data_IF_588200402976
#
_entry.id   IF_588200402976
#
_cell.length_a   1.000
_cell.length_b   1.000
_cell.length_c   1.000
_cell.angle_alpha   90.00
_cell.angle_beta   90.00
_cell.angle_gamma   90.00
#
_symmetry.space_group_name_H-M   'P 1'
#
loop_
_entity.id
_entity.type
_entity.pdbx_description
1 polymer ?
2 water ?
#
# COMPACT_ATOMS: atom_id res chain seq x y z
N UNK A 1 29.86 -35.25 -14.96
CA UNK A 1 30.00 -34.22 -16.00
C UNK A 1 28.87 -33.18 -15.88
N UNK A 2 29.21 -31.92 -16.14
CA UNK A 2 28.27 -30.81 -16.13
C UNK A 2 27.28 -30.90 -17.30
N UNK A 3 26.04 -30.45 -17.08
CA UNK A 3 25.10 -30.37 -18.19
C UNK A 3 24.37 -29.04 -18.21
N UNK A 4 23.75 -28.75 -19.35
CA UNK A 4 22.82 -27.62 -19.47
C UNK A 4 21.42 -28.12 -19.15
N UNK A 5 20.74 -27.39 -18.27
CA UNK A 5 19.40 -27.74 -17.81
C UNK A 5 18.46 -26.65 -18.28
N UNK A 6 17.43 -27.03 -19.03
CA UNK A 6 16.32 -26.14 -19.35
C UNK A 6 15.08 -26.59 -18.58
N UNK A 7 14.50 -25.67 -17.80
CA UNK A 7 13.37 -26.01 -16.95
C UNK A 7 12.34 -24.89 -16.99
N UNK A 8 11.06 -25.26 -17.10
CA UNK A 8 9.96 -24.30 -17.05
C UNK A 8 8.98 -24.52 -15.91
N UNK A 9 9.12 -25.61 -15.13
CA UNK A 9 8.32 -25.83 -13.93
C UNK A 9 9.26 -26.11 -12.77
N UNK A 10 8.71 -26.03 -11.56
CA UNK A 10 9.52 -26.38 -10.41
C UNK A 10 9.89 -27.85 -10.45
N UNK A 11 8.93 -28.70 -10.85
CA UNK A 11 9.17 -30.14 -10.87
C UNK A 11 10.35 -30.48 -11.76
N UNK A 12 10.38 -29.91 -12.98
CA UNK A 12 11.46 -30.18 -13.91
C UNK A 12 12.82 -29.86 -13.31
N UNK A 13 12.94 -28.71 -12.63
CA UNK A 13 14.20 -28.36 -12.01
C UNK A 13 14.55 -29.29 -10.85
N UNK A 14 13.56 -29.76 -10.10
CA UNK A 14 13.84 -30.73 -9.05
C UNK A 14 14.33 -32.05 -9.63
N UNK A 15 13.70 -32.53 -10.69
CA UNK A 15 14.09 -33.79 -11.32
C UNK A 15 15.49 -33.74 -11.92
N UNK A 16 16.00 -32.54 -12.21
CA UNK A 16 17.28 -32.40 -12.89
C UNK A 16 18.46 -32.49 -11.94
N UNK A 17 18.24 -32.37 -10.63
CA UNK A 17 19.31 -32.45 -9.64
C UNK A 17 20.50 -31.61 -10.06
N UNK A 18 20.41 -30.34 -9.90
CA UNK A 18 21.45 -29.46 -10.30
C UNK A 18 22.68 -29.50 -9.43
N UNK A 19 23.84 -29.29 -10.01
CA UNK A 19 25.05 -29.20 -9.26
C UNK A 19 25.77 -27.94 -9.62
N UNK A 20 26.78 -27.62 -8.86
CA UNK A 20 27.58 -26.47 -9.11
C UNK A 20 28.31 -26.68 -10.42
N UNK A 21 28.44 -25.65 -11.22
CA UNK A 21 29.04 -25.77 -12.53
C UNK A 21 28.05 -26.03 -13.66
N UNK A 22 26.85 -26.49 -13.35
CA UNK A 22 25.84 -26.65 -14.39
C UNK A 22 25.40 -25.30 -14.91
N UNK A 23 24.88 -25.32 -16.14
CA UNK A 23 24.29 -24.15 -16.77
C UNK A 23 22.78 -24.32 -16.81
N UNK A 24 22.06 -23.41 -16.17
CA UNK A 24 20.60 -23.39 -16.19
C UNK A 24 20.10 -22.32 -17.13
N UNK A 25 19.04 -22.65 -17.87
CA UNK A 25 18.13 -21.68 -18.48
C UNK A 25 16.75 -21.91 -17.89
N UNK A 26 16.26 -20.95 -17.09
CA UNK A 26 15.03 -21.06 -16.31
C UNK A 26 14.04 -19.98 -16.73
N UNK A 27 12.82 -20.39 -17.10
CA UNK A 27 11.73 -19.46 -17.36
C UNK A 27 10.44 -20.04 -16.78
N UNK A 28 9.82 -19.32 -15.87
CA UNK A 28 8.57 -19.77 -15.31
C UNK A 28 7.82 -18.62 -14.72
N UNK A 29 6.87 -18.93 -13.85
CA UNK A 29 6.15 -17.88 -13.15
C UNK A 29 6.42 -18.04 -11.65
N UNK A 30 6.87 -16.97 -11.03
CA UNK A 30 7.13 -17.02 -9.61
C UNK A 30 7.01 -15.68 -8.93
N UNK A 31 7.64 -15.56 -7.78
CA UNK A 31 7.47 -14.39 -6.93
C UNK A 31 8.84 -13.78 -6.75
N UNK A 32 8.93 -12.44 -6.71
CA UNK A 32 10.16 -11.79 -6.27
C UNK A 32 10.28 -11.77 -4.76
N UNK A 33 11.48 -11.99 -4.28
CA UNK A 33 11.74 -11.98 -2.85
C UNK A 33 11.46 -10.60 -2.28
N UNK A 34 10.93 -10.55 -1.06
CA UNK A 34 10.60 -9.28 -0.42
C UNK A 34 11.49 -9.10 0.80
N UNK A 35 12.05 -7.89 0.94
CA UNK A 35 13.05 -7.55 1.94
C UNK A 35 12.47 -6.55 2.96
N UNK A 36 12.68 -6.84 4.25
CA UNK A 36 12.42 -5.90 5.35
C UNK A 36 13.55 -4.87 5.44
N UNK A 37 13.24 -3.55 5.40
CA UNK A 37 14.17 -2.40 5.32
C UNK A 37 15.57 -2.61 5.89
N UNK A 45 18.89 1.90 -4.84
CA UNK A 45 19.60 0.63 -4.69
C UNK A 45 18.94 -0.45 -5.56
N UNK A 46 17.68 -0.73 -5.28
CA UNK A 46 16.91 -1.68 -6.07
C UNK A 46 15.63 -1.00 -6.57
N UNK A 47 15.26 -1.21 -7.84
CA UNK A 47 14.18 -0.40 -8.42
C UNK A 47 12.81 -0.64 -7.82
N UNK A 48 12.46 -1.90 -7.50
CA UNK A 48 11.12 -2.26 -7.04
C UNK A 48 10.99 -2.31 -5.52
N UNK A 49 11.80 -1.54 -4.78
CA UNK A 49 11.80 -1.61 -3.33
C UNK A 49 10.36 -1.53 -2.81
N UNK A 50 9.97 -2.41 -1.89
CA UNK A 50 10.74 -3.35 -1.07
C UNK A 50 10.97 -4.73 -1.68
N UNK A 51 10.44 -4.95 -2.88
CA UNK A 51 10.70 -6.21 -3.55
C UNK A 51 12.09 -6.20 -4.18
N UNK A 52 12.68 -7.39 -4.29
CA UNK A 52 13.99 -7.59 -4.90
C UNK A 52 13.86 -8.67 -5.96
N UNK A 53 13.89 -8.27 -7.23
CA UNK A 53 13.70 -9.19 -8.33
C UNK A 53 15.01 -9.62 -8.95
N UNK A 54 16.12 -9.41 -8.25
CA UNK A 54 17.31 -10.20 -8.50
C UNK A 54 17.22 -11.56 -7.81
N UNK A 55 16.26 -11.73 -6.91
CA UNK A 55 16.03 -13.02 -6.25
C UNK A 55 14.59 -13.43 -6.48
N UNK A 56 14.41 -14.62 -6.99
CA UNK A 56 13.10 -15.16 -7.34
C UNK A 56 12.81 -16.31 -6.41
N UNK A 57 11.65 -16.26 -5.76
CA UNK A 57 11.08 -17.38 -5.04
C UNK A 57 10.18 -18.13 -5.99
N UNK A 58 10.54 -19.38 -6.29
CA UNK A 58 9.88 -20.20 -7.30
C UNK A 58 9.37 -21.45 -6.60
N UNK A 59 8.04 -21.57 -6.45
CA UNK A 59 7.48 -22.83 -5.99
C UNK A 59 5.99 -22.87 -6.28
N UNK A 60 5.42 -24.06 -6.16
CA UNK A 60 4.04 -24.32 -6.57
C UNK A 60 3.02 -24.13 -5.45
N UNK A 61 3.41 -23.57 -4.31
CA UNK A 61 2.40 -23.08 -3.38
C UNK A 61 1.66 -21.94 -4.04
N UNK A 62 0.33 -21.89 -3.92
CA UNK A 62 -0.41 -20.81 -4.55
C UNK A 62 0.05 -19.47 -4.02
N UNK A 63 0.00 -18.42 -4.84
CA UNK A 63 0.53 -17.12 -4.42
C UNK A 63 -0.26 -16.57 -3.23
N UNK A 64 0.36 -15.64 -2.54
CA UNK A 64 -0.31 -15.02 -1.39
C UNK A 64 -1.29 -13.96 -1.86
N UNK A 65 -2.31 -13.66 -1.06
CA UNK A 65 -3.31 -12.68 -1.48
C UNK A 65 -2.78 -11.26 -1.42
N UNK A 66 -3.36 -10.41 -2.27
CA UNK A 66 -3.00 -9.00 -2.31
C UNK A 66 -3.42 -8.31 -1.01
N UNK A 67 -2.74 -7.21 -0.65
CA UNK A 67 -3.06 -6.50 0.60
C UNK A 67 -4.50 -5.98 0.63
N UNK A 68 -5.15 -6.15 1.78
CA UNK A 68 -6.47 -5.59 2.05
C UNK A 68 -6.53 -5.07 3.48
N UNK A 69 -7.16 -3.90 3.66
CA UNK A 69 -7.33 -3.31 4.98
C UNK A 69 -8.57 -2.46 5.00
N UNK A 70 -9.42 -2.67 6.00
CA UNK A 70 -10.55 -1.77 6.11
C UNK A 70 -10.18 -0.48 6.80
N UNK A 71 -9.17 -0.51 7.66
CA UNK A 71 -8.67 0.74 8.22
C UNK A 71 -8.26 1.69 7.09
N UNK A 72 -7.55 1.16 6.09
CA UNK A 72 -7.08 2.01 5.01
C UNK A 72 -8.27 2.65 4.29
N UNK A 73 -9.31 1.87 3.99
CA UNK A 73 -10.44 2.45 3.26
C UNK A 73 -11.26 3.40 4.15
N UNK A 74 -11.27 3.19 5.47
CA UNK A 74 -11.85 4.20 6.36
C UNK A 74 -11.07 5.51 6.26
N UNK A 75 -9.73 5.42 6.27
CA UNK A 75 -8.89 6.61 6.13
C UNK A 75 -9.15 7.31 4.80
N UNK A 76 -9.28 6.52 3.73
CA UNK A 76 -9.57 7.08 2.42
C UNK A 76 -10.94 7.76 2.39
N UNK A 77 -11.95 7.14 2.97
CA UNK A 77 -13.27 7.78 3.06
C UNK A 77 -13.17 9.16 3.72
N UNK A 78 -12.49 9.24 4.87
CA UNK A 78 -12.35 10.52 5.57
C UNK A 78 -11.66 11.55 4.70
N UNK A 79 -10.51 11.19 4.13
CA UNK A 79 -9.77 12.17 3.33
C UNK A 79 -10.57 12.63 2.13
N UNK A 80 -11.39 11.74 1.56
CA UNK A 80 -12.13 12.09 0.35
C UNK A 80 -13.34 12.95 0.67
N UNK A 81 -14.05 12.66 1.75
CA UNK A 81 -15.15 13.52 2.17
C UNK A 81 -14.67 14.95 2.39
N UNK A 82 -13.51 15.09 3.03
CA UNK A 82 -12.94 16.41 3.29
C UNK A 82 -12.52 17.08 1.98
N UNK A 83 -11.87 16.33 1.10
CA UNK A 83 -11.46 16.93 -0.16
C UNK A 83 -12.67 17.25 -1.03
N UNK A 84 -13.67 16.35 -1.06
CA UNK A 84 -14.88 16.62 -1.82
C UNK A 84 -15.47 17.97 -1.43
N UNK A 85 -15.38 18.33 -0.15
CA UNK A 85 -16.08 19.53 0.30
C UNK A 85 -15.20 20.77 0.23
N UNK A 86 -13.89 20.62 0.38
CA UNK A 86 -13.03 21.80 0.33
C UNK A 86 -12.68 22.20 -1.10
N UNK A 87 -12.55 21.22 -2.00
CA UNK A 87 -12.26 21.48 -3.41
C UNK A 87 -13.28 20.78 -4.29
N UNK A 88 -14.50 21.30 -4.38
CA UNK A 88 -15.50 20.67 -5.26
C UNK A 88 -15.36 21.15 -6.70
N UNK A 89 -16.11 20.47 -7.61
CA UNK A 89 -16.20 20.93 -9.00
C UNK A 89 -17.56 20.64 -9.63
N UNK A 90 -18.63 20.61 -8.83
CA UNK A 90 -19.99 20.57 -9.37
C UNK A 90 -20.99 21.21 -8.40
N UNK A 94 -21.93 19.02 -4.14
CA UNK A 94 -22.45 20.24 -3.53
C UNK A 94 -23.99 20.24 -3.53
N UNK A 95 -24.55 19.85 -2.38
CA UNK A 95 -25.99 19.71 -2.23
C UNK A 95 -26.74 21.03 -2.42
N UNK A 96 -26.04 22.15 -2.34
CA UNK A 96 -26.61 23.43 -1.93
C UNK A 96 -27.14 24.19 -3.14
N UNK A 97 -27.94 25.21 -2.88
CA UNK A 97 -28.48 26.07 -3.92
C UNK A 97 -27.36 26.85 -4.60
N UNK A 98 -27.43 27.02 -5.93
CA UNK A 98 -26.35 27.75 -6.64
C UNK A 98 -26.20 29.21 -6.23
N UNK A 99 -27.31 29.92 -6.04
CA UNK A 99 -27.21 31.32 -5.61
C UNK A 99 -26.50 31.42 -4.28
N UNK A 100 -26.82 30.51 -3.36
CA UNK A 100 -26.11 30.47 -2.09
C UNK A 100 -24.64 30.14 -2.30
N UNK A 101 -24.34 29.25 -3.26
CA UNK A 101 -22.96 28.85 -3.50
C UNK A 101 -22.11 30.06 -3.92
N UNK A 102 -22.60 30.82 -4.90
CA UNK A 102 -21.82 31.96 -5.37
C UNK A 102 -21.64 32.99 -4.28
N UNK A 103 -22.69 33.26 -3.51
CA UNK A 103 -22.60 34.28 -2.47
C UNK A 103 -21.54 33.92 -1.43
N UNK A 104 -21.49 32.65 -1.01
CA UNK A 104 -20.47 32.27 -0.04
C UNK A 104 -19.08 32.48 -0.60
N UNK A 105 -18.86 32.09 -1.85
CA UNK A 105 -17.56 32.31 -2.48
C UNK A 105 -17.19 33.80 -2.48
N UNK A 106 -18.16 34.67 -2.74
CA UNK A 106 -17.90 36.10 -2.74
C UNK A 106 -17.61 36.64 -1.33
N UNK A 107 -18.02 35.92 -0.28
CA UNK A 107 -17.75 36.29 1.10
C UNK A 107 -16.34 35.90 1.55
N UNK A 108 -15.50 35.41 0.64
CA UNK A 108 -14.17 34.96 0.99
C UNK A 108 -14.12 33.75 1.89
N UNK A 109 -15.15 32.89 1.83
CA UNK A 109 -15.27 31.77 2.75
C UNK A 109 -15.39 30.45 1.99
N UNK A 110 -15.20 29.37 2.75
CA UNK A 110 -15.19 28.01 2.26
C UNK A 110 -16.33 27.26 2.95
N UNK A 111 -16.99 26.39 2.20
CA UNK A 111 -18.20 25.73 2.69
C UNK A 111 -17.99 24.23 2.87
N UNK A 112 -18.31 23.73 4.06
CA UNK A 112 -18.64 22.33 4.26
C UNK A 112 -20.15 22.20 4.21
N UNK A 113 -20.65 21.45 3.24
CA UNK A 113 -22.08 21.26 3.09
C UNK A 113 -22.56 19.96 3.70
N UNK A 114 -21.67 19.17 4.30
CA UNK A 114 -22.07 17.96 5.02
C UNK A 114 -21.08 17.72 6.15
N UNK A 115 -21.00 18.70 7.05
CA UNK A 115 -20.25 18.52 8.28
C UNK A 115 -20.56 17.20 8.97
N UNK A 116 -21.79 16.71 8.84
CA UNK A 116 -22.16 15.48 9.53
C UNK A 116 -21.38 14.29 9.05
N UNK A 117 -21.08 14.24 7.75
CA UNK A 117 -20.32 13.12 7.20
C UNK A 117 -18.88 13.13 7.71
N UNK A 118 -18.28 14.31 7.83
CA UNK A 118 -16.89 14.36 8.27
C UNK A 118 -16.75 13.84 9.70
N UNK A 119 -17.65 14.27 10.59
CA UNK A 119 -17.62 13.79 11.98
C UNK A 119 -17.80 12.27 12.01
N UNK A 120 -18.79 11.76 11.28
CA UNK A 120 -18.99 10.30 11.26
C UNK A 120 -17.76 9.58 10.74
N UNK A 121 -17.17 10.06 9.64
CA UNK A 121 -15.99 9.39 9.11
C UNK A 121 -14.86 9.44 10.12
N UNK A 122 -14.73 10.56 10.85
CA UNK A 122 -13.67 10.67 11.85
C UNK A 122 -13.94 9.71 13.01
N UNK A 123 -15.17 9.73 13.55
CA UNK A 123 -15.56 8.74 14.55
C UNK A 123 -15.28 7.34 14.04
N UNK A 124 -15.49 7.11 12.74
CA UNK A 124 -15.30 5.78 12.15
C UNK A 124 -13.85 5.33 12.27
N UNK A 125 -12.91 6.19 11.89
CA UNK A 125 -11.49 5.84 11.89
C UNK A 125 -10.91 5.98 13.28
N UNK A 126 -11.03 7.17 13.86
CA UNK A 126 -10.46 7.47 15.18
C UNK A 126 -11.42 7.06 16.30
N UNK A 127 -11.78 5.76 16.29
CA UNK A 127 -12.83 5.28 17.18
C UNK A 127 -12.35 5.21 18.63
N UNK A 128 -11.16 4.68 18.86
CA UNK A 128 -10.61 4.53 20.19
C UNK A 128 -10.48 5.87 20.87
N UNK A 129 -10.73 5.89 22.20
CA UNK A 129 -11.05 7.12 22.91
C UNK A 129 -9.92 8.16 22.88
N UNK A 130 -8.69 7.75 22.55
CA UNK A 130 -7.54 8.64 22.60
C UNK A 130 -6.94 8.92 21.23
N UNK A 131 -7.74 8.80 20.17
CA UNK A 131 -7.27 8.95 18.80
C UNK A 131 -7.52 10.37 18.27
N UNK A 132 -6.52 10.94 17.62
CA UNK A 132 -6.68 12.13 16.76
C UNK A 132 -7.25 13.32 17.53
N UNK A 133 -6.65 13.62 18.68
CA UNK A 133 -7.28 14.61 19.55
C UNK A 133 -7.24 16.00 18.93
N UNK A 134 -6.16 16.34 18.23
CA UNK A 134 -6.14 17.60 17.52
C UNK A 134 -7.32 17.69 16.56
N UNK A 135 -7.55 16.62 15.79
CA UNK A 135 -8.63 16.63 14.80
C UNK A 135 -10.01 16.70 15.46
N UNK A 136 -10.21 15.96 16.54
CA UNK A 136 -11.51 15.99 17.20
C UNK A 136 -11.78 17.36 17.82
N UNK A 137 -10.75 18.00 18.35
CA UNK A 137 -10.89 19.35 18.89
C UNK A 137 -11.24 20.34 17.80
N UNK A 138 -10.64 20.20 16.63
CA UNK A 138 -10.95 21.09 15.53
C UNK A 138 -12.40 20.93 15.10
N UNK A 139 -12.89 19.69 15.08
CA UNK A 139 -14.28 19.45 14.69
C UNK A 139 -15.23 19.97 15.77
N UNK A 140 -14.86 19.81 17.04
CA UNK A 140 -15.67 20.32 18.15
C UNK A 140 -15.82 21.83 18.04
N UNK A 141 -14.72 22.55 17.81
CA UNK A 141 -14.80 23.99 17.67
C UNK A 141 -15.64 24.39 16.47
N UNK A 142 -15.44 23.72 15.33
CA UNK A 142 -16.29 23.97 14.18
C UNK A 142 -17.75 23.67 14.49
N UNK A 143 -18.01 22.64 15.28
CA UNK A 143 -19.37 22.23 15.58
C UNK A 143 -20.06 22.98 16.71
N UNK A 144 -19.35 23.87 17.43
CA UNK A 144 -19.94 24.68 18.50
C UNK A 144 -20.53 23.83 19.63
N UNK A 145 -19.99 22.62 19.86
CA UNK A 145 -20.37 21.82 21.00
C UNK A 145 -19.31 21.95 22.09
N UNK A 146 -19.52 21.20 23.14
CA UNK A 146 -18.69 21.25 24.29
C UNK A 146 -17.57 20.27 24.28
N UNK A 147 -17.85 19.08 23.76
CA UNK A 147 -16.90 17.98 23.72
C UNK A 147 -17.15 17.18 22.46
N UNK A 148 -16.20 16.27 22.19
CA UNK A 148 -16.29 15.39 21.03
C UNK A 148 -17.51 14.48 21.11
N UNK A 149 -17.82 13.96 22.31
CA UNK A 149 -18.82 12.89 22.42
C UNK A 149 -20.23 13.39 22.14
N UNK A 150 -20.56 14.64 22.50
CA UNK A 150 -21.83 15.21 22.06
C UNK A 150 -21.85 15.30 20.55
N UNK A 151 -20.76 15.82 19.98
CA UNK A 151 -20.64 15.94 18.53
C UNK A 151 -20.90 14.60 17.86
N UNK A 152 -20.31 13.52 18.37
CA UNK A 152 -20.46 12.25 17.66
C UNK A 152 -21.90 11.78 17.70
N UNK A 153 -22.59 12.02 18.81
CA UNK A 153 -23.98 11.56 18.90
C UNK A 153 -24.88 12.40 17.98
N UNK A 154 -24.86 13.73 18.13
CA UNK A 154 -25.61 14.57 17.20
C UNK A 154 -25.33 14.17 15.75
N UNK A 155 -24.07 13.91 15.43
CA UNK A 155 -23.69 13.46 14.10
C UNK A 155 -24.31 12.11 13.78
N UNK A 156 -24.01 11.11 14.60
CA UNK A 156 -24.58 9.78 14.40
C UNK A 156 -26.11 9.81 14.51
N UNK A 157 -26.67 10.73 15.29
CA UNK A 157 -28.13 10.84 15.34
C UNK A 157 -28.71 11.17 13.98
N UNK A 158 -28.04 12.06 13.29
CA UNK A 158 -28.55 12.51 12.02
C UNK A 158 -28.99 13.94 12.16
N UNK A 159 -28.48 14.63 13.16
CA UNK A 159 -28.82 15.99 13.37
C UNK A 159 -27.83 16.92 12.75
N UNK A 160 -26.96 16.43 11.90
CA UNK A 160 -25.96 17.25 11.28
C UNK A 160 -25.85 16.94 9.83
N UNK A 161 -26.77 16.17 9.30
CA UNK A 161 -26.65 15.83 7.89
C UNK A 161 -27.00 17.03 7.01
N UNK A 162 -26.10 17.34 6.08
CA UNK A 162 -26.27 18.45 5.16
C UNK A 162 -26.09 19.83 5.76
N UNK A 163 -25.86 19.93 7.06
CA UNK A 163 -25.75 21.24 7.70
C UNK A 163 -24.44 21.91 7.28
N UNK A 164 -24.47 23.24 7.23
CA UNK A 164 -23.43 24.01 6.54
C UNK A 164 -22.56 24.75 7.54
N UNK A 165 -21.25 24.58 7.38
CA UNK A 165 -20.22 25.24 8.17
C UNK A 165 -19.35 26.02 7.21
N UNK A 166 -18.87 27.17 7.65
CA UNK A 166 -18.03 28.05 6.84
C UNK A 166 -16.71 28.34 7.54
N UNK A 167 -15.64 28.27 6.78
CA UNK A 167 -14.32 28.48 7.34
C UNK A 167 -13.65 29.60 6.59
N UNK A 168 -12.94 30.43 7.31
CA UNK A 168 -11.95 31.26 6.66
C UNK A 168 -10.99 30.33 5.94
N UNK A 169 -10.46 30.75 4.80
CA UNK A 169 -9.52 29.90 4.06
C UNK A 169 -8.29 29.43 4.84
N UNK A 170 -7.73 30.24 5.74
CA UNK A 170 -6.57 29.74 6.50
C UNK A 170 -7.00 28.59 7.39
N UNK A 171 -8.20 28.66 7.94
CA UNK A 171 -8.69 27.57 8.78
C UNK A 171 -8.94 26.32 7.94
N UNK A 172 -9.47 26.49 6.73
CA UNK A 172 -9.75 25.33 5.89
C UNK A 172 -8.46 24.65 5.45
N UNK A 173 -7.45 25.43 5.09
CA UNK A 173 -6.15 24.84 4.79
C UNK A 173 -5.66 24.02 5.98
N UNK A 174 -5.73 24.60 7.18
CA UNK A 174 -5.25 23.90 8.36
C UNK A 174 -6.03 22.61 8.62
N UNK A 175 -7.34 22.63 8.39
CA UNK A 175 -8.13 21.43 8.63
C UNK A 175 -7.80 20.33 7.63
N UNK A 176 -7.58 20.70 6.37
CA UNK A 176 -7.23 19.69 5.39
C UNK A 176 -5.91 19.03 5.76
N UNK A 177 -4.94 19.84 6.19
CA UNK A 177 -3.65 19.30 6.60
C UNK A 177 -3.78 18.49 7.88
N UNK A 178 -4.77 18.84 8.72
CA UNK A 178 -5.01 18.10 9.95
C UNK A 178 -5.61 16.73 9.67
N UNK A 179 -6.59 16.65 8.77
CA UNK A 179 -7.04 15.32 8.35
C UNK A 179 -5.88 14.53 7.77
N UNK A 180 -4.99 15.22 7.07
CA UNK A 180 -3.89 14.52 6.41
C UNK A 180 -2.92 13.95 7.44
N UNK A 181 -2.39 14.80 8.34
CA UNK A 181 -1.39 14.34 9.29
C UNK A 181 -1.95 13.33 10.29
N UNK A 182 -3.26 13.37 10.56
CA UNK A 182 -3.83 12.45 11.55
C UNK A 182 -4.08 11.06 10.97
N UNK A 183 -4.46 10.95 9.70
CA UNK A 183 -4.72 9.63 9.13
C UNK A 183 -3.45 8.90 8.70
N UNK A 184 -2.35 9.63 8.48
CA UNK A 184 -1.13 8.99 8.00
C UNK A 184 -0.68 7.83 8.88
N UNK A 185 -0.61 7.95 10.20
CA UNK A 185 -0.14 6.80 10.99
C UNK A 185 -0.99 5.56 10.80
N UNK A 186 -2.26 5.72 10.44
CA UNK A 186 -3.08 4.55 10.22
C UNK A 186 -2.63 3.79 8.99
N UNK A 187 -2.40 4.52 7.88
CA UNK A 187 -1.97 3.88 6.64
C UNK A 187 -0.56 3.31 6.79
N UNK A 188 0.32 4.03 7.48
CA UNK A 188 1.69 3.58 7.67
C UNK A 188 1.72 2.24 8.40
N UNK A 189 0.97 2.13 9.50
CA UNK A 189 0.84 0.84 10.18
C UNK A 189 0.33 -0.23 9.22
N UNK A 190 -0.81 0.03 8.59
CA UNK A 190 -1.44 -0.99 7.75
C UNK A 190 -0.54 -1.35 6.58
N UNK A 191 0.17 -0.36 6.02
CA UNK A 191 1.15 -0.66 4.99
C UNK A 191 2.22 -1.59 5.54
N UNK A 192 2.75 -1.26 6.72
CA UNK A 192 3.74 -2.11 7.34
C UNK A 192 3.20 -3.50 7.63
N UNK A 193 2.03 -3.57 8.27
CA UNK A 193 1.39 -4.85 8.54
C UNK A 193 1.22 -5.67 7.28
N UNK A 194 0.82 -5.02 6.19
CA UNK A 194 0.58 -5.77 4.96
C UNK A 194 1.87 -6.32 4.42
N UNK A 195 2.92 -5.53 4.49
CA UNK A 195 4.23 -5.96 4.01
C UNK A 195 4.69 -7.22 4.72
N UNK A 196 4.54 -7.26 6.05
CA UNK A 196 4.97 -8.43 6.80
C UNK A 196 4.13 -9.65 6.45
N UNK A 197 2.85 -9.44 6.14
CA UNK A 197 1.98 -10.54 5.73
C UNK A 197 2.32 -11.04 4.33
N UNK A 198 3.02 -10.24 3.52
CA UNK A 198 3.48 -10.69 2.22
C UNK A 198 4.74 -11.55 2.31
N UNK A 199 5.41 -11.50 3.48
CA UNK A 199 6.66 -12.19 3.70
C UNK A 199 6.40 -13.41 4.57
N UNK A 200 5.77 -14.40 3.96
CA UNK A 200 5.49 -15.68 4.60
C UNK A 200 5.90 -16.79 3.62
N UNK A 201 7.05 -17.39 3.80
CA UNK A 201 7.62 -18.24 2.75
C UNK A 201 7.25 -19.72 2.84
N UNK A 202 6.80 -20.29 1.72
CA UNK A 202 6.44 -21.70 1.68
C UNK A 202 7.69 -22.58 1.73
N UNK A 203 7.55 -23.84 2.13
CA UNK A 203 8.70 -24.74 2.12
C UNK A 203 8.92 -25.34 0.74
N UNK A 204 10.09 -25.95 0.58
CA UNK A 204 10.42 -26.57 -0.69
C UNK A 204 10.78 -25.53 -1.74
N UNK A 205 10.65 -25.94 -3.01
CA UNK A 205 10.88 -25.04 -4.13
C UNK A 205 12.32 -24.56 -4.23
N UNK A 206 12.49 -23.36 -4.83
CA UNK A 206 13.79 -22.76 -5.08
C UNK A 206 13.81 -21.29 -4.69
N UNK A 207 15.00 -20.79 -4.38
CA UNK A 207 15.27 -19.36 -4.38
C UNK A 207 16.42 -19.13 -5.34
N UNK A 208 16.10 -18.55 -6.49
CA UNK A 208 17.08 -18.27 -7.53
C UNK A 208 17.59 -16.85 -7.37
N UNK A 209 18.91 -16.70 -7.19
CA UNK A 209 19.50 -15.39 -7.01
C UNK A 209 20.56 -15.12 -8.09
N UNK A 210 20.61 -13.88 -8.55
CA UNK A 210 21.53 -13.45 -9.61
C UNK A 210 22.77 -12.86 -8.96
N UNK A 211 23.92 -13.52 -9.20
CA UNK A 211 25.20 -13.11 -8.62
C UNK A 211 25.51 -11.65 -8.87
N UNK A 212 25.18 -11.14 -10.07
CA UNK A 212 25.46 -9.75 -10.42
C UNK A 212 24.29 -8.83 -10.11
N UNK A 213 23.36 -9.25 -9.26
CA UNK A 213 22.23 -8.39 -8.93
C UNK A 213 21.38 -8.02 -10.13
N UNK A 214 21.42 -8.82 -11.18
CA UNK A 214 20.55 -8.55 -12.32
C UNK A 214 19.09 -8.68 -11.90
N UNK A 215 18.30 -7.66 -12.23
CA UNK A 215 16.86 -7.85 -12.24
C UNK A 215 16.54 -9.04 -13.15
N UNK A 216 15.54 -9.84 -12.77
CA UNK A 216 15.21 -11.04 -13.54
C UNK A 216 13.76 -11.08 -14.02
N UNK A 217 13.04 -9.95 -14.00
CA UNK A 217 11.68 -9.81 -14.52
C UNK A 217 11.69 -8.73 -15.61
N UNK A 218 10.66 -8.72 -16.45
CA UNK A 218 10.45 -7.62 -17.40
C UNK A 218 9.11 -6.95 -17.08
N UNK A 219 9.11 -6.15 -16.04
CA UNK A 219 7.98 -5.32 -15.68
C UNK A 219 8.43 -3.87 -15.72
N UNK A 220 7.52 -2.93 -15.97
CA UNK A 220 7.90 -1.51 -16.00
C UNK A 220 8.44 -1.06 -14.65
N UNK A 221 9.57 -0.35 -14.69
CA UNK A 221 10.18 0.16 -13.47
C UNK A 221 9.35 1.31 -12.90
N UNK A 222 9.29 1.42 -11.57
CA UNK A 222 8.42 2.44 -10.96
C UNK A 222 9.02 3.83 -11.08
N UNK A 223 8.13 4.81 -11.29
CA UNK A 223 8.56 6.21 -11.43
C UNK A 223 9.42 6.66 -10.25
N UNK A 224 8.94 6.45 -9.02
CA UNK A 224 9.73 6.79 -7.84
C UNK A 224 9.57 5.70 -6.80
N UNK A 225 10.54 5.62 -5.89
CA UNK A 225 10.60 4.55 -4.92
C UNK A 225 9.39 4.61 -4.00
N UNK A 226 9.04 3.45 -3.43
CA UNK A 226 7.78 3.35 -2.68
C UNK A 226 7.74 4.29 -1.49
N UNK A 227 8.86 4.54 -0.84
CA UNK A 227 8.85 5.36 0.37
C UNK A 227 9.14 6.83 0.09
N UNK A 228 9.41 7.21 -1.16
CA UNK A 228 9.34 8.62 -1.52
C UNK A 228 7.91 9.10 -1.67
N UNK A 229 6.95 8.17 -1.62
CA UNK A 229 5.53 8.51 -1.68
C UNK A 229 5.04 9.07 -0.34
N UNK A 230 4.05 9.96 -0.37
CA UNK A 230 3.32 10.30 0.85
C UNK A 230 2.52 9.12 1.39
N UNK A 231 2.46 9.06 2.72
CA UNK A 231 1.96 7.88 3.43
C UNK A 231 0.72 7.24 2.81
N UNK A 232 -0.32 8.02 2.55
CA UNK A 232 -1.58 7.46 2.07
C UNK A 232 -1.44 6.83 0.69
N UNK A 233 -0.48 7.30 -0.12
CA UNK A 233 -0.30 6.67 -1.41
C UNK A 233 0.70 5.51 -1.36
N UNK A 234 1.48 5.39 -0.29
CA UNK A 234 2.35 4.23 -0.15
C UNK A 234 1.55 2.94 -0.14
N UNK A 235 0.40 2.93 0.53
CA UNK A 235 -0.47 1.77 0.46
C UNK A 235 -0.84 1.45 -0.98
N UNK A 236 -1.27 2.45 -1.72
CA UNK A 236 -1.70 2.19 -3.09
C UNK A 236 -0.59 1.60 -3.92
N UNK A 237 0.62 2.15 -3.78
CA UNK A 237 1.75 1.64 -4.56
C UNK A 237 2.23 0.28 -4.06
N UNK A 238 2.21 0.01 -2.78
CA UNK A 238 2.66 -1.29 -2.33
C UNK A 238 1.75 -2.32 -2.86
N UNK A 239 0.50 -1.99 -2.99
CA UNK A 239 -0.45 -2.92 -3.50
C UNK A 239 -0.28 -3.15 -4.98
N UNK A 240 0.17 -2.14 -5.67
CA UNK A 240 0.37 -2.28 -7.05
C UNK A 240 1.62 -3.09 -7.23
N UNK A 241 2.67 -2.74 -6.51
CA UNK A 241 3.94 -3.47 -6.62
C UNK A 241 3.75 -4.95 -6.37
N UNK A 242 2.95 -5.29 -5.36
CA UNK A 242 2.64 -6.70 -5.09
C UNK A 242 1.74 -7.30 -6.15
N UNK A 243 0.95 -6.47 -6.84
CA UNK A 243 0.05 -7.01 -7.84
C UNK A 243 0.78 -7.61 -9.02
N UNK A 244 1.91 -7.02 -9.38
CA UNK A 244 2.65 -7.51 -10.53
C UNK A 244 3.89 -8.32 -10.18
N UNK A 245 4.27 -8.40 -8.91
CA UNK A 245 5.52 -9.06 -8.54
C UNK A 245 5.36 -10.30 -7.67
N UNK A 246 4.15 -10.70 -7.31
CA UNK A 246 3.98 -11.91 -6.51
C UNK A 246 3.69 -13.14 -7.37
N UNK A 247 3.35 -12.94 -8.65
CA UNK A 247 3.13 -14.04 -9.59
C UNK A 247 3.42 -13.55 -11.00
N UNK A 248 4.70 -13.34 -11.30
CA UNK A 248 5.30 -12.72 -12.47
C UNK A 248 6.08 -13.73 -13.30
N UNK A 249 6.07 -13.63 -14.63
CA UNK A 249 7.04 -14.41 -15.40
C UNK A 249 8.44 -13.89 -15.11
N UNK A 250 9.42 -14.80 -15.08
CA UNK A 250 10.81 -14.42 -14.85
C UNK A 250 11.72 -15.25 -15.76
N UNK A 251 12.92 -14.73 -16.00
CA UNK A 251 13.95 -15.44 -16.75
C UNK A 251 15.29 -15.36 -16.02
N UNK A 252 15.95 -16.49 -15.90
CA UNK A 252 17.22 -16.55 -15.19
C UNK A 252 18.09 -17.55 -15.92
N UNK A 253 19.25 -17.13 -16.35
CA UNK A 253 20.16 -18.10 -16.94
C UNK A 253 21.57 -17.75 -16.53
N UNK A 254 22.36 -18.78 -16.30
CA UNK A 254 23.78 -18.64 -16.08
C UNK A 254 24.34 -19.93 -15.51
N UNK A 255 25.58 -19.85 -15.05
CA UNK A 255 26.19 -20.99 -14.40
C UNK A 255 25.92 -20.96 -12.89
N UNK A 256 25.59 -22.12 -12.32
CA UNK A 256 25.39 -22.28 -10.88
C UNK A 256 26.72 -22.06 -10.15
N UNK A 257 26.80 -20.98 -9.36
CA UNK A 257 28.02 -20.73 -8.59
C UNK A 257 27.90 -21.13 -7.12
N UNK A 258 26.69 -21.37 -6.63
CA UNK A 258 26.51 -21.98 -5.32
C UNK A 258 25.14 -22.63 -5.28
N UNK A 259 24.99 -23.52 -4.30
CA UNK A 259 23.79 -24.34 -4.24
C UNK A 259 23.73 -24.93 -2.84
N UNK A 260 22.55 -24.83 -2.21
CA UNK A 260 22.41 -25.24 -0.83
C UNK A 260 20.93 -25.46 -0.56
N UNK A 261 20.62 -26.59 0.08
CA UNK A 261 19.25 -26.92 0.47
C UNK A 261 19.06 -26.57 1.96
N UNK A 262 18.22 -25.59 2.25
CA UNK A 262 18.09 -25.21 3.65
C UNK A 262 17.33 -26.27 4.42
N UNK A 263 17.14 -26.00 5.72
CA UNK A 263 16.37 -26.89 6.58
C UNK A 263 14.96 -27.09 6.05
N UNK A 264 14.33 -25.99 5.61
CA UNK A 264 12.97 -25.98 5.11
C UNK A 264 12.81 -26.72 3.80
N UNK A 265 13.89 -27.23 3.21
CA UNK A 265 13.77 -27.89 1.92
C UNK A 265 13.82 -26.99 0.71
N UNK A 266 13.99 -25.68 0.90
CA UNK A 266 14.19 -24.77 -0.22
C UNK A 266 15.62 -24.90 -0.75
N UNK A 267 15.73 -24.98 -2.09
CA UNK A 267 17.01 -25.12 -2.79
C UNK A 267 17.42 -23.72 -3.23
N UNK A 268 18.40 -23.14 -2.53
CA UNK A 268 18.93 -21.85 -2.96
C UNK A 268 19.96 -22.09 -4.07
N UNK A 269 19.79 -21.36 -5.18
CA UNK A 269 20.68 -21.44 -6.32
C UNK A 269 21.20 -20.05 -6.63
N UNK A 270 22.53 -19.91 -6.77
CA UNK A 270 23.14 -18.66 -7.21
C UNK A 270 23.67 -18.79 -8.64
N UNK A 271 23.31 -17.84 -9.50
CA UNK A 271 23.57 -17.92 -10.93
C UNK A 271 24.41 -16.74 -11.38
N UNK A 272 25.50 -17.02 -12.09
CA UNK A 272 26.27 -15.98 -12.75
C UNK A 272 26.06 -16.12 -14.26
N UNK A 273 25.60 -15.05 -14.90
CA UNK A 273 25.26 -15.13 -16.31
C UNK A 273 26.54 -15.27 -17.13
N UNK A 274 26.70 -16.43 -17.76
CA UNK A 274 27.72 -16.75 -18.75
C UNK A 274 29.13 -16.22 -18.42
#
# INVERSE_FOLDING_TARGET
>A
SAQTIEATTVSQLEKAHVRIGDTLRLTGTGMCNIRTPGSWSAKEDSPFLPFDCSQIVWNDAPPLPLPESDIVSKATALMQSVQRQLHPETDDDSRVSPALRSAIQKSGMVLLDDFGDIVQKTNDLCSAKDDCLRLKNALVNLGNTRNWETLTKRATAGKLDGVNVLLRPVSAESLENLVTTSTAPFVIRETSRAAQALNSPAPGGFLIASDEGSVLVNQPWPAVSLYDYPAHEQWGELRRLAGMLMHTPFHAEGIVTNLFTDANGTQHINLHRI
#
